data_IF_604190551825
#
_entry.id   IF_604190551825
#
_cell.length_a   1.000
_cell.length_b   1.000
_cell.length_c   1.000
_cell.angle_alpha   90.00
_cell.angle_beta   90.00
_cell.angle_gamma   90.00
#
_symmetry.space_group_name_H-M   'P 1'
#
loop_
_entity.id
_entity.type
_entity.pdbx_description
1 polymer ?
#
# COMPACT_ATOMS: atom_id res chain seq x y z
N UNK A 1 11.83 0.85 4.63
CA UNK A 1 10.91 -0.05 4.77
C UNK A 1 10.04 1.08 6.00
N UNK A 2 10.37 0.71 7.26
CA UNK A 2 9.62 0.94 8.25
C UNK A 2 9.26 2.38 8.33
N UNK A 3 10.14 3.27 7.96
CA UNK A 3 10.42 4.62 8.68
C UNK A 3 9.24 5.50 7.17
N UNK A 4 9.50 4.56 6.13
CA UNK A 4 8.97 5.61 5.14
C UNK A 4 7.45 4.64 5.00
N UNK A 5 6.76 4.11 5.70
CA UNK A 5 5.58 3.37 5.89
C UNK A 5 5.02 4.65 7.20
N UNK A 6 5.97 4.29 8.14
CA UNK A 6 5.22 5.84 9.31
C UNK A 6 5.34 7.16 9.03
N UNK A 7 6.58 7.49 7.60
CA UNK A 7 6.26 8.24 7.54
C UNK A 7 4.66 8.94 6.44
N UNK A 8 4.46 7.76 5.84
CA UNK A 8 3.38 7.92 5.09
C UNK A 8 1.66 8.37 5.72
N UNK A 9 2.00 8.09 7.20
CA UNK A 9 0.64 8.12 7.98
C UNK A 9 0.45 10.11 7.91
N UNK A 10 1.98 10.07 8.12
CA UNK A 10 1.73 12.15 8.08
C UNK A 10 1.63 12.40 7.00
N UNK A 11 1.90 12.09 5.62
CA UNK A 11 1.63 12.51 4.31
C UNK A 11 0.19 12.52 3.99
N UNK A 12 -0.56 11.44 4.45
CA UNK A 12 -1.92 10.60 3.61
C UNK A 12 -3.14 11.72 5.00
N UNK A 13 -2.64 11.48 6.30
CA UNK A 13 -3.93 11.26 7.72
C UNK A 13 -3.58 13.13 7.38
N UNK A 14 -1.80 13.68 7.37
CA UNK A 14 -2.00 15.34 7.69
C UNK A 14 -2.68 15.73 6.31
N UNK A 15 -2.91 15.22 5.24
CA UNK A 15 -3.40 15.63 3.93
C UNK A 15 -5.07 16.32 3.91
N UNK A 16 -5.20 15.85 5.53
CA UNK A 16 -6.94 16.29 6.02
C UNK A 16 -6.55 17.56 7.15
N UNK A 17 -5.64 18.13 7.08
CA UNK A 17 -5.59 19.20 7.84
C UNK A 17 -5.95 19.52 8.87
N UNK A 18 -6.99 18.17 9.54
CA UNK A 18 -7.31 18.37 10.35
C UNK A 18 -7.34 17.20 11.54
N UNK A 19 -8.04 16.76 12.23
CA UNK A 19 -8.52 15.58 12.63
C UNK A 19 -9.85 15.09 13.29
N UNK A 20 -10.40 14.35 12.32
CA UNK A 20 -12.05 14.22 12.08
C UNK A 20 -12.05 12.54 11.91
N UNK A 21 -13.65 11.90 11.39
CA UNK A 21 -13.69 11.20 11.19
C UNK A 21 -12.79 10.80 9.59
N UNK A 22 -12.77 11.70 8.75
CA UNK A 22 -11.95 11.20 7.70
C UNK A 22 -10.44 11.15 7.54
N UNK A 23 -10.25 11.89 8.17
CA UNK A 23 -8.75 11.42 8.62
C UNK A 23 -8.45 10.42 9.61
N UNK A 24 -9.04 9.44 10.37
CA UNK A 24 -9.32 8.38 11.01
C UNK A 24 -9.89 7.38 9.84
N UNK A 25 -10.08 7.68 9.21
CA UNK A 25 -10.76 6.41 7.45
C UNK A 25 -9.31 6.32 6.73
N UNK A 26 -8.62 7.86 6.60
CA UNK A 26 -7.77 7.77 5.98
C UNK A 26 -6.10 7.05 6.62
N UNK A 27 -6.21 7.26 8.09
CA UNK A 27 -5.23 6.00 8.50
C UNK A 27 -5.36 4.88 8.65
N UNK A 28 -6.60 4.06 8.49
CA UNK A 28 -6.77 3.01 8.29
C UNK A 28 -6.20 2.45 6.98
N UNK A 29 -7.24 3.36 6.24
CA UNK A 29 -7.09 2.59 4.61
C UNK A 29 -5.70 2.85 4.12
N UNK A 30 -5.04 3.83 4.62
CA UNK A 30 -3.52 3.70 4.45
C UNK A 30 -2.84 2.74 4.67
N UNK A 31 -2.78 2.44 6.45
CA UNK A 31 -2.12 0.55 6.98
C UNK A 31 -3.02 -0.69 6.24
N UNK A 32 -3.70 -0.51 5.89
CA UNK A 32 -4.85 -1.33 5.20
C UNK A 32 -4.19 -2.05 3.90
N UNK A 33 -3.86 -0.74 3.03
CA UNK A 33 -3.29 -0.57 1.49
C UNK A 33 -2.25 -1.02 1.49
N UNK A 34 -1.20 -0.67 2.80
CA UNK A 34 0.35 -1.14 2.53
C UNK A 34 -0.01 -2.50 3.08
N UNK A 35 -0.81 -2.54 3.95
CA UNK A 35 -0.80 -4.39 4.12
C UNK A 35 -1.27 -6.04 3.02
N UNK A 36 -2.04 -4.80 2.25
CA UNK A 36 -2.72 -5.44 1.19
C UNK A 36 -1.82 -5.42 -0.05
N UNK A 37 -0.88 -4.46 0.11
CA UNK A 37 0.59 -4.64 -1.17
C UNK A 37 1.52 -4.98 -1.05
N UNK A 38 1.86 -5.54 0.27
CA UNK A 38 2.91 -6.42 0.79
C UNK A 38 1.80 -7.80 0.07
N UNK A 39 0.65 -8.51 0.64
CA UNK A 39 0.13 -9.58 0.23
C UNK A 39 0.26 -9.71 -1.57
N UNK A 40 -0.09 -8.97 -2.08
CA UNK A 40 -0.22 -8.73 -3.63
C UNK A 40 1.35 -8.62 -4.08
N UNK A 41 2.31 -8.07 -4.12
CA UNK A 41 3.17 -8.52 -4.73
C UNK A 41 4.21 -9.67 -4.39
N UNK A 42 3.83 -10.42 -2.54
CA UNK A 42 4.65 -11.55 -2.40
C UNK A 42 3.99 -12.61 -3.75
N UNK A 43 2.48 -12.11 -3.52
CA UNK A 43 2.20 -13.39 -4.68
C UNK A 43 2.28 -13.56 -5.57
N UNK A 44 2.57 -12.27 -6.40
CA UNK A 44 3.06 -12.45 -7.99
C UNK A 44 4.63 -12.76 -7.86
N UNK A 45 5.70 -12.29 -6.85
CA UNK A 45 6.87 -12.50 -6.49
C UNK A 45 6.86 -14.15 -6.32
N UNK A 46 6.36 -14.79 -5.45
CA UNK A 46 5.84 -16.18 -5.30
C UNK A 46 5.68 -16.79 -6.70
N UNK A 47 4.82 -16.50 -7.26
CA UNK A 47 4.47 -16.86 -8.30
C UNK A 47 5.88 -17.44 -9.70
N UNK A 48 5.93 -15.77 -9.82
CA UNK A 48 7.21 -15.89 -10.65
C UNK A 48 8.43 -16.70 -10.30
N UNK A 49 9.12 -16.20 -8.92
CA UNK A 49 10.36 -16.40 -8.80
C UNK A 49 10.43 -17.50 -7.56
N UNK A 50 9.25 -18.49 -6.95
CA UNK A 50 9.38 -19.56 -6.45
C UNK A 50 9.72 -19.09 -4.77
N UNK A 51 9.53 -17.62 -4.41
CA UNK A 51 10.67 -17.31 -3.49
C UNK A 51 9.22 -16.04 -3.09
N UNK A 52 9.30 -15.83 -1.77
CA UNK A 52 8.87 -14.91 -0.79
C UNK A 52 9.93 -14.13 -0.17
N UNK A 53 10.61 -12.61 -0.86
CA UNK A 53 11.58 -12.12 -0.16
C UNK A 53 11.23 -10.69 0.80
N UNK A 54 11.71 -10.74 1.70
CA UNK A 54 12.11 -9.60 2.06
C UNK A 54 11.80 -7.77 1.71
N UNK A 55 12.73 -8.12 0.44
CA UNK A 55 13.06 -6.71 -0.38
C UNK A 55 11.32 -6.34 -1.05
N UNK A 56 11.00 -7.81 -1.68
CA UNK A 56 9.22 -7.58 -2.19
C UNK A 56 8.44 -7.17 -1.20
N UNK A 57 8.58 -7.97 0.03
CA UNK A 57 7.58 -7.49 1.04
C UNK A 57 7.60 -5.77 1.42
N UNK A 58 8.64 -5.27 1.62
CA UNK A 58 8.97 -3.94 1.87
C UNK A 58 8.61 -2.90 0.25
N UNK A 59 8.90 -3.49 -1.15
CA UNK A 59 8.74 -3.38 -2.12
C UNK A 59 6.92 -2.85 -2.44
N UNK A 60 6.39 -4.23 -1.43
CA UNK A 60 4.89 -4.31 -1.81
C UNK A 60 4.05 -3.45 -0.84
N UNK A 61 4.90 -2.95 0.40
CA UNK A 61 4.17 -2.13 1.17
C UNK A 61 4.61 -0.76 0.34
N UNK A 62 5.32 -0.54 0.10
CA UNK A 62 5.41 1.12 -0.40
C UNK A 62 4.81 1.32 -1.60
N UNK A 63 4.55 0.14 -2.71
CA UNK A 63 3.61 0.06 -3.81
C UNK A 63 2.19 0.05 -3.52
N UNK A 64 1.74 -0.52 -2.25
CA UNK A 64 0.43 -0.20 -1.69
C UNK A 64 0.10 1.28 -1.29
N UNK A 65 0.77 1.83 -0.77
CA UNK A 65 0.94 3.15 -0.08
C UNK A 65 1.26 4.48 -1.26
N UNK A 66 1.94 4.52 -2.14
CA UNK A 66 1.71 4.74 -3.31
C UNK A 66 0.16 4.76 -4.48
N UNK A 67 -0.31 3.19 -4.27
CA UNK A 67 -1.47 3.04 -5.16
C UNK A 67 -2.54 3.70 -4.10
N UNK A 68 -2.56 4.11 -2.85
CA UNK A 68 -3.70 4.11 -1.74
C UNK A 68 -3.83 5.82 -1.96
N UNK A 69 -2.50 6.66 -2.24
CA UNK A 69 -2.32 7.70 -1.40
C UNK A 69 -3.58 8.95 -2.17
N UNK A 70 -3.81 8.90 -3.76
CA UNK A 70 -4.06 9.64 -4.14
C UNK A 70 -6.09 9.22 -3.97
N UNK A 71 -6.17 8.07 -3.10
CA UNK A 71 -7.76 7.70 -2.73
C UNK A 71 -8.04 7.72 -1.43
N UNK A 72 -7.20 7.69 -0.43
CA UNK A 72 -6.78 7.51 0.66
C UNK A 72 -8.28 8.09 1.71
N UNK A 73 -8.87 9.02 1.29
CA UNK A 73 -9.99 10.00 1.94
C UNK A 73 -11.11 9.69 1.43
N UNK A 74 -11.07 8.89 0.31
CA UNK A 74 -12.61 8.62 -0.69
C UNK A 74 -13.00 7.45 -0.48
N UNK A 75 -12.19 6.21 -0.14
CA UNK A 75 -12.86 4.87 -0.60
C UNK A 75 -12.94 4.19 1.07
N UNK A 76 -13.32 2.96 1.11
CA UNK A 76 -13.87 2.40 2.24
C UNK A 76 -12.36 1.37 2.42
N UNK A 77 -12.24 0.67 3.44
CA UNK A 77 -11.18 0.21 4.11
C UNK A 77 -11.21 -1.51 3.36
N UNK A 78 -12.52 -1.66 2.47
CA UNK A 78 -12.85 -2.96 2.29
C UNK A 78 -12.11 -2.48 0.63
N UNK A 79 -12.10 -1.45 -0.04
CA UNK A 79 -11.66 -1.15 -1.29
C UNK A 79 -10.46 -0.86 -1.28
N UNK A 80 -9.62 -0.42 -0.05
CA UNK A 80 -8.15 -0.21 -0.08
C UNK A 80 -7.74 -1.05 -0.03
N UNK A 81 -7.75 -2.79 0.24
CA UNK A 81 -7.54 -3.91 0.38
C UNK A 81 -7.27 -3.85 -1.40
N UNK A 82 -8.22 -4.02 -2.37
CA UNK A 82 -7.83 -3.97 -3.42
C UNK A 82 -7.14 -3.21 -4.01
N UNK A 83 -6.85 -1.87 -3.60
CA UNK A 83 -6.22 -0.91 -4.41
C UNK A 83 -4.55 -1.62 -3.91
N UNK A 84 -4.46 -1.73 -2.52
CA UNK A 84 -3.07 -2.40 -2.11
C UNK A 84 -2.78 -3.17 -2.59
N UNK A 85 -3.51 -4.78 -3.14
CA UNK A 85 -2.69 -6.11 -3.37
C UNK A 85 -2.82 -5.54 -5.46
N UNK A 86 -3.43 -4.81 -5.87
CA UNK A 86 -3.51 -4.28 -7.22
C UNK A 86 -1.99 -3.22 -7.78
N UNK A 87 -1.88 -2.68 -6.29
CA UNK A 87 -1.19 -2.03 -6.29
C UNK A 87 0.53 -2.45 -6.26
N UNK A 88 0.80 -3.61 -5.36
CA UNK A 88 1.59 -4.15 -5.04
C UNK A 88 1.87 -5.47 -6.41
N UNK A 89 0.93 -6.24 -6.98
CA UNK A 89 1.00 -6.88 -8.11
C UNK A 89 1.91 -6.21 -9.41
N UNK A 90 1.11 -5.06 -9.95
CA UNK A 90 1.00 -4.24 -10.77
C UNK A 90 2.66 -3.86 -10.92
N UNK A 91 3.65 -3.04 -9.44
CA UNK A 91 4.35 -2.54 -9.36
C UNK A 91 5.30 -3.35 -9.42
N UNK A 92 4.91 -5.05 -9.07
CA UNK A 92 5.95 -6.25 -9.36
C UNK A 92 5.96 -6.17 -10.33
N UNK A 93 5.21 -6.29 -11.49
CA UNK A 93 5.44 -6.24 -13.07
C UNK A 93 5.82 -5.48 -13.58
N UNK A 94 5.86 -3.95 -13.14
CA UNK A 94 7.00 -2.91 -13.65
C UNK A 94 7.57 -2.97 -13.70
N UNK A 95 8.18 -3.64 -12.17
CA UNK A 95 10.01 -3.39 -12.57
C UNK A 95 10.85 -4.66 -12.93
N UNK A 96 9.52 -5.96 -13.00
CA UNK A 96 11.00 -7.03 -13.22
C UNK A 96 10.29 -7.59 -14.85
N UNK A 97 9.37 -6.48 -15.69
CA UNK A 97 9.09 -7.03 -16.80
C UNK A 97 9.33 -5.69 -18.19
N UNK A 98 8.92 -4.24 -17.42
CA UNK A 98 8.89 -3.35 -17.68
C UNK A 98 10.66 -2.68 -17.68
#
# INVERSE_FOLDING_TARGET
GSLIWFGWYGFNVGSALTINAVAMTVFVNTAVAAAAGIIGWLIVEYMANKKATLLGAVSGAISGLVAITPACGFVTPASSIIIGVVGGAVCFWGVFFL
#
